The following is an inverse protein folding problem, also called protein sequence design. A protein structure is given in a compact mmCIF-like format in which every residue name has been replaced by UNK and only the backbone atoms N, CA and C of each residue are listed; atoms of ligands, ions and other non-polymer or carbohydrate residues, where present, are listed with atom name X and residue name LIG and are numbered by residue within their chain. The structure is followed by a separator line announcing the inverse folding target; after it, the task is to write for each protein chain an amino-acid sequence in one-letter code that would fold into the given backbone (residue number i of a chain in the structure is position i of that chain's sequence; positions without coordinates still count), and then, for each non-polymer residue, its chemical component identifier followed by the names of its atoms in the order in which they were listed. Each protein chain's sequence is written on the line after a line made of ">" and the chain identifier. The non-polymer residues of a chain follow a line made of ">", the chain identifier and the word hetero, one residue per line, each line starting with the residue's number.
data_IF_595821636239
#
_entry.id   IF_595821636239
#
_cell.length_a   1.000
_cell.length_b   1.000
_cell.length_c   1.000
_cell.angle_alpha   90.00
_cell.angle_beta   90.00
_cell.angle_gamma   90.00
#
_symmetry.space_group_name_H-M   'P 1'
#
loop_
_entity.id
_entity.type
_entity.pdbx_description
1 polymer ?
#
# COMPACT_ATOMS: atom_id res chain seq x y z
N UNK A 1 38.43 2.01 -0.82
CA UNK A 1 38.23 3.36 -0.68
C UNK A 1 38.39 3.08 1.04
N UNK A 2 40.06 3.04 1.54
CA UNK A 2 39.90 3.49 3.13
C UNK A 2 39.58 4.65 3.48
N UNK A 3 38.12 3.84 4.59
CA UNK A 3 37.15 4.72 5.56
C UNK A 3 37.40 5.51 5.93
N UNK A 4 37.84 7.17 5.13
CA UNK A 4 38.10 8.65 6.26
C UNK A 4 37.24 8.63 7.53
N UNK A 5 38.50 8.19 8.73
CA UNK A 5 37.39 8.49 9.99
C UNK A 5 37.58 9.84 10.09
N UNK A 6 36.41 10.37 10.74
CA UNK A 6 36.10 12.06 11.11
C UNK A 6 36.93 11.89 12.36
N UNK A 7 36.99 13.34 13.19
CA UNK A 7 38.00 13.57 13.93
C UNK A 7 37.06 13.90 14.81
N UNK A 8 37.20 12.76 16.41
CA UNK A 8 36.55 13.18 17.48
C UNK A 8 36.60 14.42 17.84
N UNK A 9 35.72 14.83 18.55
CA UNK A 9 35.71 16.39 19.66
C UNK A 9 36.92 16.45 20.41
N UNK A 10 37.17 14.96 20.65
CA UNK A 10 38.87 15.28 22.00
C UNK A 10 39.96 15.72 21.24
N UNK A 11 39.84 14.90 19.91
CA UNK A 11 41.05 15.38 18.60
C UNK A 11 41.11 16.51 18.32
N UNK A 12 39.88 17.12 18.46
CA UNK A 12 39.81 18.86 17.87
C UNK A 12 40.25 19.80 19.37
N UNK A 13 39.61 19.59 20.23
CA UNK A 13 40.09 19.81 21.47
C UNK A 13 41.99 20.03 21.40
N UNK A 14 42.68 18.63 21.37
CA UNK A 14 43.81 18.39 21.13
C UNK A 14 44.55 19.49 20.34
N UNK A 15 43.90 19.46 18.85
CA UNK A 15 44.40 20.30 18.19
C UNK A 15 44.41 21.80 18.21
N UNK A 16 43.47 22.34 18.93
CA UNK A 16 43.50 23.82 19.08
C UNK A 16 44.24 24.01 20.42
N UNK A 17 44.64 23.22 21.94
CA UNK A 17 45.66 23.16 22.54
C UNK A 17 46.79 23.27 22.16
N UNK A 18 46.97 22.15 21.10
CA UNK A 18 48.62 22.22 20.57
C UNK A 18 48.97 23.58 19.52
N UNK A 19 48.19 24.02 18.81
CA UNK A 19 48.17 25.22 17.86
C UNK A 19 48.19 26.36 18.84
N UNK A 20 47.20 26.52 19.86
CA UNK A 20 47.70 27.93 21.22
C UNK A 20 48.88 27.51 21.35
N UNK A 21 49.28 26.27 21.81
CA UNK A 21 51.08 26.05 21.48
C UNK A 21 52.36 26.47 20.80
N UNK A 22 51.58 26.89 19.73
CA UNK A 22 52.03 27.57 18.59
C UNK A 22 53.19 26.31 18.24
N UNK A 23 52.50 25.29 18.58
CA UNK A 23 52.99 23.84 17.77
C UNK A 23 53.00 23.87 15.86
N UNK A 24 53.72 23.24 15.24
CA UNK A 24 54.05 23.68 13.89
C UNK A 24 52.73 22.22 13.57
N UNK A 25 52.42 22.27 12.60
CA UNK A 25 51.11 21.64 11.93
C UNK A 25 51.94 20.20 12.12
N UNK A 26 53.06 20.00 11.59
CA UNK A 26 53.58 19.15 11.12
C UNK A 26 54.09 17.99 12.76
N UNK A 27 54.17 18.86 13.96
CA UNK A 27 54.49 18.20 15.33
C UNK A 27 52.75 17.73 15.71
N UNK A 28 52.14 18.74 15.36
CA UNK A 28 50.67 18.60 15.66
C UNK A 28 49.80 16.77 14.92
N UNK A 29 50.43 17.00 13.84
CA UNK A 29 50.06 15.33 12.94
C UNK A 29 50.78 14.07 13.38
N UNK A 30 52.13 14.50 14.03
CA UNK A 30 53.20 13.64 14.64
C UNK A 30 52.45 12.63 16.04
N UNK A 31 52.07 13.98 16.74
CA UNK A 31 51.54 13.80 18.32
C UNK A 31 50.62 13.27 17.98
N UNK A 32 49.40 13.66 17.13
CA UNK A 32 48.07 13.14 17.16
C UNK A 32 48.05 11.59 16.39
N UNK A 33 49.49 11.08 15.54
CA UNK A 33 49.15 9.70 14.60
C UNK A 33 48.36 10.06 13.47
N UNK A 34 47.71 11.57 12.97
CA UNK A 34 47.03 11.78 12.05
C UNK A 34 47.89 12.19 10.72
N UNK A 35 47.21 12.40 9.34
CA UNK A 35 47.58 12.74 8.74
C UNK A 35 47.93 14.43 8.28
N UNK A 36 48.96 14.83 7.47
CA UNK A 36 49.44 16.29 7.37
C UNK A 36 47.97 16.75 7.16
N UNK A 37 47.23 16.47 6.03
CA UNK A 37 46.45 16.37 5.09
C UNK A 37 45.05 17.14 6.11
N UNK A 38 45.00 15.94 6.94
CA UNK A 38 44.05 16.25 8.57
C UNK A 38 43.65 17.27 8.98
N UNK A 39 44.95 17.80 9.06
CA UNK A 39 45.32 18.97 10.24
C UNK A 39 45.30 20.12 9.83
N UNK A 40 45.80 20.57 8.66
CA UNK A 40 45.41 21.50 7.22
C UNK A 40 43.71 21.88 7.37
N UNK A 41 43.37 20.45 7.17
CA UNK A 41 41.96 20.43 6.51
C UNK A 41 40.46 20.94 7.68
N UNK A 42 41.53 20.37 8.98
CA UNK A 42 40.47 20.40 9.85
C UNK A 42 41.22 22.10 10.81
N UNK A 43 42.37 22.82 10.71
CA UNK A 43 42.31 24.07 10.79
C UNK A 43 41.76 25.30 9.78
N UNK A 44 41.57 24.95 8.76
CA UNK A 44 40.39 25.80 7.72
C UNK A 44 39.46 25.02 7.95
N UNK A 45 38.74 24.17 8.55
CA UNK A 45 37.26 24.28 9.04
C UNK A 45 37.11 24.78 10.52
N UNK A 46 38.25 24.82 11.47
CA UNK A 46 37.59 25.47 12.47
C UNK A 46 38.10 27.01 12.65
N UNK A 47 38.57 27.55 11.40
CA UNK A 47 39.28 28.94 11.26
C UNK A 47 37.92 30.14 11.35
N UNK A 48 38.10 31.17 12.36
CA UNK A 48 37.65 31.93 12.56
C UNK A 48 38.40 33.50 12.83
N UNK A 49 37.81 34.54 12.50
CA UNK A 49 37.77 36.08 12.77
C UNK A 49 38.02 36.39 14.29
N UNK A 50 38.92 35.94 15.10
CA UNK A 50 39.34 36.68 16.25
C UNK A 50 39.30 38.44 15.90
N UNK A 51 38.46 39.29 16.59
CA UNK A 51 38.96 40.45 16.65
C UNK A 51 39.63 40.62 18.28
N UNK A 52 40.88 41.63 18.58
CA UNK A 52 41.58 41.84 20.09
C UNK A 52 41.69 43.40 19.96
N UNK A 53 41.08 44.13 21.22
CA UNK A 53 41.39 45.65 20.91
C UNK A 53 42.43 45.91 21.42
N UNK A 54 42.99 46.45 20.43
CA UNK A 54 44.47 46.70 20.69
C UNK A 54 44.85 48.22 20.98
N UNK A 55 44.22 49.37 20.66
CA UNK A 55 44.36 50.54 21.75
C UNK A 55 43.82 51.04 21.51
N UNK A 56 43.24 51.91 22.85
CA UNK A 56 41.76 53.10 22.92
C UNK A 56 42.65 54.76 23.03
N UNK A 57 42.18 55.22 22.31
CA UNK A 57 42.33 56.67 21.63
C UNK A 57 41.23 57.36 21.96
N UNK A 58 41.22 58.62 21.88
CA UNK A 58 40.03 59.99 22.24
C UNK A 58 39.29 60.09 21.38
N UNK A 59 39.22 59.71 19.54
CA UNK A 59 38.24 59.25 18.86
C UNK A 59 37.89 57.93 18.58
N UNK A 60 38.00 56.67 19.21
CA UNK A 60 37.79 55.40 19.25
C UNK A 60 38.53 54.38 19.17
N UNK A 61 38.07 53.17 18.84
CA UNK A 61 39.02 51.69 19.37
C UNK A 61 39.46 51.36 18.20
N UNK A 62 40.85 50.71 18.09
CA UNK A 62 41.71 50.18 17.34
C UNK A 62 41.28 48.59 17.20
N UNK A 63 40.86 48.03 16.95
CA UNK A 63 40.53 46.70 16.57
C UNK A 63 41.83 46.17 15.63
N UNK A 64 42.53 45.31 16.38
CA UNK A 64 43.34 43.92 15.69
C UNK A 64 42.76 42.53 15.26
N UNK A 65 42.72 42.04 13.81
CA UNK A 65 41.83 41.07 13.49
C UNK A 65 43.14 40.08 13.51
N UNK A 66 42.70 38.76 14.14
CA UNK A 66 43.74 37.47 13.45
C UNK A 66 42.51 36.52 13.68
N UNK A 67 43.35 35.54 12.42
CA UNK A 67 42.87 34.02 12.08
C UNK A 67 42.92 33.38 13.33
N UNK A 68 42.71 32.71 14.31
CA UNK A 68 42.35 32.07 15.04
C UNK A 68 41.42 30.35 15.01
N UNK A 69 41.91 28.98 15.05
CA UNK A 69 40.96 27.70 15.37
C UNK A 69 40.05 28.04 16.53
N UNK A 70 39.19 27.08 16.31
CA UNK A 70 38.24 26.91 17.53
C UNK A 70 37.53 25.36 17.08
N UNK A 71 38.11 24.46 18.54
CA UNK A 71 37.36 22.77 17.94
C UNK A 71 35.43 23.07 17.91
N UNK A 72 35.24 24.16 18.78
CA UNK A 72 33.87 24.08 18.86
C UNK A 72 33.36 24.52 17.40
N UNK A 73 33.58 25.93 16.82
CA UNK A 73 33.21 26.03 15.26
C UNK A 73 33.24 24.72 15.03
N UNK A 74 34.14 24.21 14.54
CA UNK A 74 34.63 22.71 13.51
C UNK A 74 33.53 21.65 13.74
N UNK A 75 33.41 21.27 15.19
CA UNK A 75 32.60 20.49 15.39
C UNK A 75 30.82 21.16 15.23
N UNK A 76 30.84 22.17 15.58
CA UNK A 76 29.34 22.62 15.11
C UNK A 76 29.03 22.31 13.18
N UNK A 77 30.43 23.18 12.88
CA UNK A 77 29.93 22.86 11.30
C UNK A 77 30.21 21.24 11.09
N UNK A 78 30.29 20.32 11.82
CA UNK A 78 30.68 19.07 11.50
C UNK A 78 29.08 18.57 11.56
N UNK A 79 28.31 18.80 12.80
CA UNK A 79 27.26 18.42 13.39
C UNK A 79 26.17 18.94 11.94
N UNK A 80 26.06 20.34 12.14
CA UNK A 80 25.45 20.85 10.49
C UNK A 80 25.11 19.88 9.25
N UNK A 81 26.51 19.63 9.17
CA UNK A 81 26.92 18.75 7.78
C UNK A 81 25.92 17.34 8.19
N UNK A 82 26.19 17.06 9.69
CA UNK A 82 25.88 15.23 9.98
C UNK A 82 23.70 15.50 10.13
N UNK A 83 23.58 16.70 10.28
CA UNK A 83 22.36 16.69 10.00
C UNK A 83 21.37 16.81 9.03
N UNK A 84 22.18 17.26 7.58
CA UNK A 84 21.92 16.72 6.18
C UNK A 84 22.16 15.53 5.37
N UNK A 85 22.45 14.48 6.45
CA UNK A 85 22.77 13.35 5.91
C UNK A 85 21.00 12.37 6.21
N UNK A 86 20.54 13.16 6.26
CA UNK A 86 18.77 12.06 7.00
C UNK A 86 19.60 11.03 8.08
N UNK A 87 18.08 10.40 8.56
CA UNK A 87 17.96 9.18 9.42
C UNK A 87 18.94 7.85 8.33
N UNK A 88 19.29 7.22 9.00
CA UNK A 88 20.16 5.76 8.77
C UNK A 88 19.07 4.59 8.20
N UNK A 89 19.53 3.92 7.05
CA UNK A 89 18.39 3.14 6.42
C UNK A 89 18.09 1.89 7.42
N UNK A 90 16.49 1.85 7.51
CA UNK A 90 16.21 0.57 8.80
C UNK A 90 16.81 -0.43 8.42
N UNK A 91 16.54 -0.89 7.14
CA UNK A 91 16.86 -1.98 6.20
C UNK A 91 17.87 -2.76 7.10
N UNK A 92 19.38 -2.26 7.10
CA UNK A 92 20.02 -2.85 7.99
C UNK A 92 20.92 -3.66 7.15
N UNK A 93 20.84 -5.35 7.79
CA UNK A 93 21.52 -6.32 6.88
C UNK A 93 20.27 -7.07 7.08
N UNK A 94 18.78 -6.92 6.82
CA UNK A 94 17.18 -7.63 7.19
C UNK A 94 17.52 -8.85 5.74
N UNK A 95 17.91 -9.15 5.25
CA UNK A 95 17.78 -9.92 3.77
C UNK A 95 16.27 -10.46 3.77
N UNK A 96 16.27 -11.35 5.15
CA UNK A 96 15.09 -12.04 5.22
C UNK A 96 13.59 -11.53 4.93
N UNK A 97 13.87 -10.31 5.85
CA UNK A 97 12.67 -9.17 5.28
C UNK A 97 11.98 -9.06 3.53
N UNK A 98 13.77 -8.99 3.23
CA UNK A 98 13.35 -8.15 1.83
C UNK A 98 12.97 -9.33 0.55
N UNK A 99 13.90 -10.67 0.83
CA UNK A 99 13.83 -11.62 0.11
C UNK A 99 12.03 -11.65 0.50
N UNK A 100 11.19 -12.44 1.52
CA UNK A 100 9.68 -12.36 1.80
C UNK A 100 8.81 -11.44 1.52
N UNK A 101 9.36 -9.77 1.35
CA UNK A 101 8.25 -9.00 0.70
C UNK A 101 8.79 -9.00 -0.75
N UNK A 102 10.17 -9.23 -1.67
CA UNK A 102 9.83 -9.71 -3.31
C UNK A 102 8.97 -10.76 -3.28
N UNK A 103 8.99 -11.91 -2.62
CA UNK A 103 8.73 -12.82 -3.19
C UNK A 103 6.86 -12.47 -3.07
N UNK A 104 6.17 -12.07 -1.99
CA UNK A 104 5.02 -12.01 -1.83
C UNK A 104 4.73 -10.55 -2.75
N UNK A 105 5.21 -9.75 -2.97
CA UNK A 105 4.93 -8.97 -4.23
C UNK A 105 5.41 -9.39 -5.54
N UNK A 106 6.15 -10.13 -6.09
CA UNK A 106 5.96 -10.47 -7.53
C UNK A 106 5.80 -11.83 -7.57
N UNK A 107 5.80 -13.38 -6.57
CA UNK A 107 5.18 -14.29 -7.16
C UNK A 107 3.56 -14.24 -6.74
N UNK A 108 3.06 -13.66 -5.08
CA UNK A 108 2.23 -13.76 -5.18
C UNK A 108 1.32 -12.45 -5.58
N UNK A 109 1.88 -11.61 -6.29
CA UNK A 109 1.25 -10.59 -6.71
C UNK A 109 0.37 -9.60 -5.38
N UNK A 110 1.00 -9.73 -4.51
CA UNK A 110 -0.28 -8.75 -3.32
C UNK A 110 0.67 -7.37 -3.59
N UNK A 111 0.18 -6.16 -2.73
CA UNK A 111 0.92 -5.27 -2.49
C UNK A 111 2.03 -4.89 -1.41
N UNK A 112 2.72 -4.40 -2.04
CA UNK A 112 4.07 -4.22 -0.95
C UNK A 112 3.84 -3.87 0.67
N UNK A 113 2.35 -2.33 0.57
CA UNK A 113 2.05 -1.80 2.15
C UNK A 113 0.77 -3.03 2.73
N UNK A 114 0.34 -4.12 1.97
CA UNK A 114 -0.49 -5.55 2.25
C UNK A 114 0.27 -6.28 3.03
N UNK A 115 1.59 -6.93 2.40
CA UNK A 115 2.35 -7.42 2.74
C UNK A 115 2.85 -6.58 4.31
N UNK A 116 3.43 -5.77 3.97
CA UNK A 116 3.72 -5.34 5.22
C UNK A 116 2.87 -5.19 6.77
N UNK A 117 1.14 -5.15 6.38
CA UNK A 117 0.63 -5.23 7.21
C UNK A 117 0.14 -6.48 8.20
N UNK A 118 0.25 -7.31 6.85
CA UNK A 118 0.41 -8.86 7.12
C UNK A 118 1.12 -9.57 8.12
N UNK A 119 2.38 -8.99 7.72
CA UNK A 119 3.83 -9.50 8.81
C UNK A 119 3.38 -8.53 10.41
N UNK A 120 2.69 -7.58 10.29
CA UNK A 120 2.32 -6.78 11.56
C UNK A 120 1.02 -7.90 12.45
N UNK A 121 -0.07 -8.20 11.57
CA UNK A 121 -1.02 -8.81 11.64
C UNK A 121 -0.59 -10.61 12.28
N UNK A 122 0.14 -11.14 11.54
CA UNK A 122 0.77 -12.54 11.92
C UNK A 122 2.28 -12.16 13.07
N UNK A 123 2.29 -11.33 13.26
CA UNK A 123 3.28 -10.98 14.11
C UNK A 123 4.35 -11.58 13.86
N UNK A 124 5.11 -11.56 12.88
CA UNK A 124 6.00 -12.33 11.84
C UNK A 124 7.25 -11.13 12.50
N UNK A 125 8.33 -12.32 12.99
CA UNK A 125 9.46 -11.38 13.80
C UNK A 125 11.02 -11.35 12.29
N UNK A 126 11.17 -9.75 12.32
CA UNK A 126 12.17 -9.37 11.12
C UNK A 126 13.01 -8.28 12.52
N UNK A 127 13.83 -8.08 12.06
CA UNK A 127 14.75 -6.94 12.52
C UNK A 127 14.60 -5.65 12.03
N UNK A 128 14.08 -5.64 11.01
CA UNK A 128 13.32 -4.45 10.06
C UNK A 128 11.98 -4.01 10.73
N UNK A 129 11.73 -2.89 11.18
CA UNK A 129 10.13 -2.25 11.36
C UNK A 129 9.95 -1.22 10.90
N UNK A 130 9.41 -1.22 9.89
CA UNK A 130 9.28 -0.22 8.80
C UNK A 130 7.84 1.00 8.44
N UNK A 131 7.56 2.15 8.67
CA UNK A 131 6.06 2.05 8.38
C UNK A 131 6.16 1.98 6.55
N UNK A 132 4.39 2.73 6.05
CA UNK A 132 4.39 2.54 4.64
C UNK A 132 4.94 3.46 4.04
N UNK A 133 4.84 4.44 4.67
CA UNK A 133 6.34 6.15 4.26
C UNK A 133 7.60 5.41 3.24
N UNK A 134 8.36 4.68 4.66
CA UNK A 134 9.52 4.39 4.61
C UNK A 134 9.85 3.00 3.61
N UNK A 135 8.58 2.66 3.47
CA UNK A 135 8.83 1.26 2.56
C UNK A 135 9.09 1.52 1.11
N UNK A 136 7.77 2.15 0.40
CA UNK A 136 7.82 3.16 -0.35
C UNK A 136 9.08 3.84 -0.90
N UNK A 137 9.60 5.09 0.33
CA UNK A 137 10.99 5.34 -0.40
C UNK A 137 12.00 4.41 -0.43
N UNK A 138 12.06 3.68 0.26
CA UNK A 138 12.84 2.29 0.25
C UNK A 138 12.64 1.45 -1.21
N UNK A 139 11.79 1.12 -1.10
CA UNK A 139 11.61 0.59 -3.08
C UNK A 139 12.01 1.90 -4.48
N UNK A 140 11.71 3.10 -3.98
CA UNK A 140 11.99 4.28 -4.94
C UNK A 140 13.74 4.41 -5.12
N UNK A 141 14.09 4.04 -3.63
CA UNK A 141 15.82 4.37 -3.52
C UNK A 141 16.48 3.05 -3.95
N UNK A 142 15.54 1.97 -4.41
CA UNK A 142 15.56 0.88 -5.38
C UNK A 142 16.75 -0.67 -4.17
N UNK A 143 16.22 -0.49 -2.72
CA UNK A 143 16.33 -1.30 -1.80
C UNK A 143 15.81 -2.53 -1.90
N UNK A 144 14.63 -2.25 -3.03
CA UNK A 144 14.20 -3.86 -3.11
C UNK A 144 14.48 -3.50 -4.57
N UNK A 145 15.18 -4.22 -5.13
CA UNK A 145 16.05 -4.91 -6.53
C UNK A 145 14.74 -5.13 -7.45
N UNK A 146 14.11 -6.20 -6.87
CA UNK A 146 12.94 -6.88 -7.75
C UNK A 146 11.65 -5.82 -8.13
N UNK A 147 11.16 -4.64 -7.08
CA UNK A 147 9.70 -4.37 -6.49
C UNK A 147 10.12 -3.22 -7.67
N UNK A 148 9.20 -2.55 -8.60
CA UNK A 148 9.35 -1.80 -9.26
C UNK A 148 7.99 -0.98 -8.99
N UNK A 149 8.08 0.57 -8.83
CA UNK A 149 6.18 1.15 -9.05
C UNK A 149 5.87 1.31 -10.40
N UNK A 150 4.76 1.09 -11.08
CA UNK A 150 4.25 1.35 -12.06
C UNK A 150 3.53 3.07 -11.66
N UNK A 151 3.34 3.56 -12.85
CA UNK A 151 2.61 4.71 -12.81
C UNK A 151 1.82 4.66 -13.62
N UNK A 152 0.51 4.07 -13.48
CA UNK A 152 -0.93 4.00 -14.09
C UNK A 152 -1.99 5.48 -14.38
N UNK A 153 -1.68 5.64 -15.28
CA UNK A 153 -2.39 6.99 -16.02
C UNK A 153 -3.75 6.43 -16.29
N UNK A 154 -4.68 7.20 -15.54
CA UNK A 154 -6.34 6.72 -15.68
C UNK A 154 -6.36 7.56 -17.10
N UNK A 155 -7.41 6.86 -17.59
CA UNK A 155 -8.04 7.80 -18.62
C UNK A 155 -9.55 7.75 -19.18
N UNK A 156 -10.15 8.41 -18.43
CA UNK A 156 -11.35 8.63 -18.36
C UNK A 156 -12.18 9.01 -19.44
N UNK A 157 -12.99 7.52 -19.74
CA UNK A 157 -13.67 7.47 -21.18
C UNK A 157 -15.46 8.25 -21.01
N UNK A 158 -15.94 8.91 -21.20
CA UNK A 158 -17.10 9.25 -21.05
C UNK A 158 -18.14 7.98 -21.43
N UNK A 159 -19.15 7.39 -21.02
CA UNK A 159 -20.12 6.47 -21.25
C UNK A 159 -21.38 7.16 -21.93
N UNK A 160 -21.86 6.53 -22.98
CA UNK A 160 -22.98 7.19 -23.68
C UNK A 160 -24.16 6.04 -22.57
N UNK A 161 -25.40 7.29 -22.86
CA UNK A 161 -26.88 6.68 -22.72
C UNK A 161 -27.41 5.76 -23.15
N UNK A 162 -27.63 4.34 -22.16
CA UNK A 162 -28.32 3.30 -23.20
C UNK A 162 -29.24 2.87 -22.93
N UNK A 163 -30.14 2.48 -21.21
CA UNK A 163 -30.94 2.21 -20.84
C UNK A 163 -31.83 2.64 -19.84
N UNK A 164 -32.94 2.84 -19.26
CA UNK A 164 -33.84 3.04 -18.50
C UNK A 164 -33.76 1.93 -17.59
N UNK A 165 -34.08 1.85 -15.84
CA UNK A 165 -34.15 0.80 -14.79
C UNK A 165 -35.23 -0.13 -15.05
N UNK A 166 -34.48 -1.64 -14.79
CA UNK A 166 -35.77 -2.24 -15.56
C UNK A 166 -36.65 -3.21 -13.88
N UNK A 167 -35.57 -2.90 -12.98
CA UNK A 167 -36.21 -3.70 -11.58
C UNK A 167 -36.41 -2.34 -10.54
N UNK A 168 -36.38 -2.77 -9.16
CA UNK A 168 -36.56 -2.12 -8.27
C UNK A 168 -35.53 -1.25 -7.97
N UNK A 169 -36.06 -0.15 -7.97
CA UNK A 169 -34.96 1.12 -8.37
C UNK A 169 -33.89 1.14 -6.36
N UNK A 170 -32.74 1.40 -6.94
CA UNK A 170 -31.85 1.56 -5.21
C UNK A 170 -32.50 2.53 -4.53
N UNK A 171 -33.17 3.27 -4.77
CA UNK A 171 -33.74 4.66 -4.19
C UNK A 171 -34.73 3.77 -2.82
N UNK A 172 -35.55 2.68 -3.18
CA UNK A 172 -36.07 1.78 -2.52
C UNK A 172 -35.46 0.99 -1.27
N UNK A 173 -34.20 0.94 -1.45
CA UNK A 173 -33.34 0.09 -0.68
C UNK A 173 -33.20 0.64 1.14
N UNK A 174 -33.38 -0.01 1.92
CA UNK A 174 -33.26 0.55 3.26
C UNK A 174 -32.06 1.31 3.50
N UNK A 175 -31.97 2.52 4.37
CA UNK A 175 -30.91 3.28 3.91
C UNK A 175 -29.70 3.24 4.45
N UNK A 176 -30.23 1.65 5.55
CA UNK A 176 -28.82 1.21 6.55
C UNK A 176 -27.93 0.34 6.04
N UNK A 177 -28.27 -0.55 4.32
CA UNK A 177 -27.58 -0.96 3.58
C UNK A 177 -26.54 0.20 2.75
N UNK A 178 -26.63 1.10 3.02
CA UNK A 178 -25.52 2.05 2.29
C UNK A 178 -24.67 2.17 3.27
N UNK A 179 -24.94 2.50 4.70
CA UNK A 179 -24.08 2.35 5.73
C UNK A 179 -22.74 1.07 5.67
N UNK A 180 -23.49 0.12 5.04
CA UNK A 180 -22.04 -1.05 4.87
C UNK A 180 -21.95 -1.27 6.25
N UNK A 181 -23.14 -1.40 7.99
CA UNK A 181 -22.60 -2.23 8.56
C UNK A 181 -23.12 -3.37 8.65
N UNK A 182 -23.79 -3.73 7.93
CA UNK A 182 -24.58 -4.88 8.06
C UNK A 182 -24.31 -6.39 7.35
N UNK A 183 -24.14 -7.65 7.71
CA UNK A 183 -24.10 -8.68 6.79
C UNK A 183 -25.15 -9.10 6.14
N UNK A 184 -24.50 -9.66 4.90
CA UNK A 184 -25.50 -10.36 3.70
C UNK A 184 -26.14 -9.48 2.47
N UNK A 185 -25.59 -8.19 2.52
CA UNK A 185 -25.78 -7.33 1.77
C UNK A 185 -24.41 -7.60 0.13
N UNK A 186 -24.80 -7.92 -0.56
CA UNK A 186 -24.08 -8.25 -2.24
C UNK A 186 -24.02 -6.97 -2.80
N UNK A 187 -23.12 -7.23 -3.80
CA UNK A 187 -22.97 -6.19 -5.11
C UNK A 187 -22.65 -7.19 -5.94
N UNK A 188 -23.80 -7.37 -7.36
CA UNK A 188 -23.30 -8.42 -8.74
C UNK A 188 -22.85 -7.29 -9.94
N UNK A 189 -21.98 -7.96 -10.28
CA UNK A 189 -20.93 -7.61 -11.59
C UNK A 189 -20.46 -8.66 -12.45
N UNK A 190 -20.03 -8.30 -13.63
CA UNK A 190 -19.40 -9.05 -14.38
C UNK A 190 -18.59 -9.00 -15.16
N UNK A 191 -17.36 -9.38 -14.84
CA UNK A 191 -15.88 -9.64 -15.51
C UNK A 191 -15.36 -10.24 -16.72
N UNK A 192 -15.77 -9.04 -18.04
CA UNK A 192 -15.67 -9.48 -19.47
C UNK A 192 -13.88 -9.87 -19.64
N UNK A 193 -13.89 -10.90 -20.49
CA UNK A 193 -12.72 -10.92 -21.00
C UNK A 193 -13.12 -10.19 -22.36
N UNK A 194 -11.80 -10.79 -23.44
CA UNK A 194 -11.88 -10.54 -25.10
C UNK A 194 -13.47 -11.42 -25.74
N UNK A 195 -12.85 -12.69 -24.62
CA UNK A 195 -14.09 -14.03 -25.93
C UNK A 195 -15.38 -13.52 -25.01
N UNK A 196 -16.38 -14.68 -25.41
CA UNK A 196 -17.62 -14.81 -24.74
C UNK A 196 -18.05 -15.22 -23.70
N UNK A 197 -17.10 -16.18 -23.08
CA UNK A 197 -17.03 -16.26 -21.30
C UNK A 197 -16.61 -15.38 -20.86
N UNK A 198 -17.18 -14.94 -19.71
CA UNK A 198 -16.85 -14.18 -18.90
C UNK A 198 -17.18 -14.43 -16.88
N UNK A 199 -16.44 -13.95 -15.99
CA UNK A 199 -17.42 -14.27 -14.94
C UNK A 199 -18.22 -13.58 -13.72
N UNK A 200 -18.95 -14.13 -13.32
CA UNK A 200 -20.03 -13.70 -12.29
C UNK A 200 -19.53 -13.73 -11.07
N UNK A 201 -19.24 -12.05 -10.75
CA UNK A 201 -19.11 -11.95 -9.46
C UNK A 201 -19.81 -11.28 -8.55
N UNK A 202 -19.61 -11.54 -7.07
CA UNK A 202 -20.62 -10.79 -6.16
C UNK A 202 -19.82 -10.89 -5.01
N UNK A 203 -19.37 -9.47 -4.62
CA UNK A 203 -19.22 -8.60 -3.54
C UNK A 203 -19.69 -8.31 -2.63
N UNK A 204 -19.23 -8.85 -1.56
CA UNK A 204 -20.21 -8.66 0.02
C UNK A 204 -19.86 -7.44 0.83
N UNK A 205 -21.18 -6.42 0.88
CA UNK A 205 -20.66 -5.02 1.42
C UNK A 205 -20.25 -5.14 2.73
N UNK A 206 -20.33 -5.74 3.91
CA UNK A 206 -19.32 -5.96 4.98
C UNK A 206 -18.11 -6.16 5.35
N UNK A 207 -17.71 -7.34 4.64
CA UNK A 207 -16.53 -8.34 4.73
C UNK A 207 -15.52 -8.42 3.15
N UNK A 208 -16.09 -8.42 2.34
CA UNK A 208 -15.73 -7.89 0.86
C UNK A 208 -15.19 -9.46 0.59
N UNK A 209 -16.03 -10.32 1.15
CA UNK A 209 -16.30 -11.73 0.38
C UNK A 209 -16.39 -11.62 -0.82
N UNK A 210 -15.43 -12.04 -1.49
CA UNK A 210 -15.89 -12.32 -3.48
C UNK A 210 -16.76 -13.82 -3.65
N UNK A 211 -17.36 -14.00 -4.54
CA UNK A 211 -17.87 -15.66 -4.90
C UNK A 211 -17.99 -15.19 -6.55
N UNK A 212 -17.27 -15.95 -7.53
CA UNK A 212 -16.73 -15.92 -8.64
C UNK A 212 -17.23 -17.20 -9.31
N UNK A 213 -18.34 -16.79 -10.58
CA UNK A 213 -18.66 -18.20 -11.17
C UNK A 213 -18.24 -17.77 -12.48
N UNK A 214 -17.60 -18.86 -13.46
CA UNK A 214 -17.23 -18.57 -14.66
C UNK A 214 -18.57 -19.22 -15.50
N UNK A 215 -18.96 -18.23 -16.29
CA UNK A 215 -20.23 -18.74 -17.49
C UNK A 215 -19.76 -18.44 -18.64
N UNK A 216 -20.29 -19.12 -19.54
CA UNK A 216 -20.01 -19.47 -20.84
C UNK A 216 -20.87 -18.08 -21.91
N UNK A 217 -21.28 -17.27 -21.52
CA UNK A 217 -21.95 -15.93 -21.86
C UNK A 217 -22.36 -14.81 -20.91
N UNK A 218 -22.61 -13.33 -21.44
CA UNK A 218 -23.20 -12.57 -20.52
C UNK A 218 -24.23 -12.82 -20.68
N UNK A 219 -25.47 -13.38 -20.86
CA UNK A 219 -26.63 -13.60 -21.05
C UNK A 219 -27.50 -14.15 -19.09
N UNK A 220 -28.33 -13.26 -19.01
CA UNK A 220 -29.62 -13.32 -18.24
C UNK A 220 -29.61 -14.78 -17.85
N UNK A 221 -30.04 -15.76 -19.00
CA UNK A 221 -30.07 -17.17 -18.31
C UNK A 221 -29.51 -18.22 -17.62
N UNK A 222 -27.74 -17.45 -18.21
CA UNK A 222 -26.53 -17.93 -17.55
C UNK A 222 -26.51 -17.41 -16.26
N UNK A 223 -26.60 -16.09 -15.64
CA UNK A 223 -26.63 -15.37 -14.31
C UNK A 223 -27.44 -15.96 -13.22
N UNK A 224 -29.13 -16.34 -13.84
CA UNK A 224 -30.09 -17.05 -12.92
C UNK A 224 -29.53 -18.85 -12.48
N UNK A 225 -29.01 -19.30 -13.70
CA UNK A 225 -28.19 -20.66 -13.48
C UNK A 225 -27.22 -20.61 -12.21
N UNK A 226 -26.61 -19.74 -12.31
CA UNK A 226 -25.44 -19.84 -11.06
C UNK A 226 -25.51 -19.07 -9.99
N UNK A 227 -26.93 -18.23 -9.82
CA UNK A 227 -27.61 -17.98 -8.59
C UNK A 227 -28.26 -19.06 -8.16
N UNK A 228 -28.64 -19.69 -9.04
CA UNK A 228 -29.69 -21.36 -8.72
C UNK A 228 -28.60 -22.38 -7.75
N UNK A 229 -27.18 -22.62 -8.50
CA UNK A 229 -26.03 -23.17 -8.09
C UNK A 229 -25.61 -22.88 -6.47
N UNK A 230 -25.55 -21.38 -6.16
CA UNK A 230 -25.42 -20.62 -5.31
C UNK A 230 -26.87 -20.48 -4.03
N UNK A 231 -27.82 -21.03 -4.42
CA UNK A 231 -28.91 -21.23 -3.44
C UNK A 231 -29.06 -22.74 -2.80
N UNK A 232 -28.67 -23.53 -3.48
CA UNK A 232 -28.68 -24.66 -3.73
C UNK A 232 -27.13 -25.19 -2.38
N UNK A 233 -26.23 -23.90 -2.69
CA UNK A 233 -24.71 -24.70 -1.92
C UNK A 233 -25.08 -24.06 -0.61
N UNK A 234 -26.03 -23.26 -0.80
CA UNK A 234 -26.15 -22.47 1.03
C UNK A 234 -27.53 -23.54 1.53
N UNK A 235 -28.53 -24.02 0.91
CA UNK A 235 -29.90 -24.22 1.39
C UNK A 235 -30.54 -23.36 2.16
N UNK A 236 -31.02 -23.98 3.35
CA UNK A 236 -31.55 -23.03 4.40
C UNK A 236 -30.95 -21.99 4.95
N UNK A 237 -30.10 -21.54 4.65
CA UNK A 237 -28.99 -20.55 5.26
C UNK A 237 -28.76 -19.26 4.25
N UNK A 238 -29.25 -19.80 2.82
CA UNK A 238 -29.21 -18.69 2.23
C UNK A 238 -29.74 -17.37 2.19
N UNK A 239 -30.96 -17.15 2.73
CA UNK A 239 -31.73 -15.86 2.97
C UNK A 239 -30.90 -15.27 3.92
N UNK A 240 -30.48 -15.25 5.02
CA UNK A 240 -29.75 -15.31 6.26
C UNK A 240 -28.44 -14.94 5.39
N UNK A 241 -27.70 -15.31 4.71
CA UNK A 241 -26.71 -14.62 4.01
C UNK A 241 -26.40 -13.93 3.01
N UNK A 242 -27.55 -14.15 1.76
CA UNK A 242 -27.72 -13.04 0.82
C UNK A 242 -29.21 -12.37 1.22
N UNK A 243 -29.17 -11.35 1.89
CA UNK A 243 -30.01 -10.31 2.17
C UNK A 243 -30.65 -9.59 0.96
N UNK A 244 -29.21 -8.93 0.58
CA UNK A 244 -30.25 -8.58 -0.97
C UNK A 244 -28.98 -8.29 -2.08
N UNK A 245 -28.90 -8.41 -3.24
CA UNK A 245 -28.46 -8.31 -4.02
C UNK A 245 -28.55 -6.90 -4.74
N UNK A 246 -27.22 -5.83 -5.23
CA UNK A 246 -27.64 -4.84 -5.88
C UNK A 246 -26.67 -4.70 -7.45
N UNK A 247 -27.36 -4.53 -8.27
CA UNK A 247 -26.74 -5.09 -9.30
C UNK A 247 -26.84 -3.63 -10.36
N UNK A 248 -26.05 -3.07 -11.88
CA UNK A 248 -26.42 -2.12 -12.45
C UNK A 248 -27.52 -2.40 -13.54
N UNK A 249 -27.65 -1.34 -14.76
CA UNK A 249 -28.76 -1.93 -15.35
C UNK A 249 -28.16 -2.88 -16.83
N UNK A 250 -27.27 -3.86 -16.77
CA UNK A 250 -26.42 -4.83 -17.41
C UNK A 250 -27.56 -5.20 -18.06
N UNK A 251 -27.70 -5.65 -19.29
CA UNK A 251 -28.62 -6.84 -19.89
C UNK A 251 -28.79 -8.06 -19.85
N UNK A 252 -27.40 -9.04 -19.25
CA UNK A 252 -27.32 -9.78 -18.32
C UNK A 252 -28.20 -9.74 -16.75
N UNK A 253 -28.24 -8.64 -16.29
CA UNK A 253 -29.43 -8.39 -15.53
C UNK A 253 -30.61 -7.87 -15.47
N UNK A 254 -31.10 -8.34 -16.72
CA UNK A 254 -32.21 -7.80 -17.22
C UNK A 254 -33.56 -8.69 -16.40
N UNK A 255 -33.25 -9.75 -16.41
CA UNK A 255 -34.02 -10.96 -15.88
C UNK A 255 -34.30 -10.94 -14.56
N UNK A 256 -34.91 -9.69 -13.88
CA UNK A 256 -35.30 -9.78 -12.49
C UNK A 256 -35.90 -10.80 -11.70
N UNK A 257 -37.17 -11.07 -12.28
CA UNK A 257 -37.77 -12.17 -11.48
C UNK A 257 -37.25 -13.29 -11.49
N UNK A 258 -36.18 -13.91 -12.24
CA UNK A 258 -35.36 -15.19 -12.57
C UNK A 258 -34.35 -15.05 -11.46
N UNK A 259 -33.75 -14.05 -11.99
CA UNK A 259 -32.54 -13.42 -9.95
C UNK A 259 -33.69 -13.43 -8.45
N UNK A 260 -34.75 -12.88 -8.66
CA UNK A 260 -34.90 -13.21 -7.22
C UNK A 260 -35.86 -14.42 -6.81
N UNK A 261 -36.19 -14.92 -7.73
CA UNK A 261 -37.04 -16.00 -7.58
C UNK A 261 -36.29 -17.27 -7.03
N UNK A 262 -36.84 -18.15 -6.35
CA UNK A 262 -36.42 -19.00 -5.90
C UNK A 262 -36.31 -20.53 -6.59
N UNK A 263 -34.70 -21.40 -6.46
CA UNK A 263 -34.83 -22.74 -6.87
C UNK A 263 -35.49 -23.76 -6.49
N UNK A 264 -36.45 -23.76 -5.30
CA UNK A 264 -37.18 -24.21 -4.54
C UNK A 264 -38.77 -24.14 -4.89
N UNK A 265 -38.71 -23.23 -5.42
CA UNK A 265 -40.15 -23.07 -6.84
C UNK A 265 -41.53 -22.05 -5.92
N UNK A 266 -40.97 -22.25 -4.57
CA UNK A 266 -42.06 -20.81 -3.61
C UNK A 266 -41.13 -19.95 -3.25
N UNK A 267 -41.88 -18.82 -3.53
CA UNK A 267 -41.48 -17.26 -3.20
C UNK A 267 -40.01 -16.96 -3.64
N UNK A 268 -39.30 -15.39 -3.21
CA UNK A 268 -38.21 -14.92 -3.21
C UNK A 268 -36.88 -15.73 -2.52
N UNK A 269 -36.18 -15.82 -3.68
CA UNK A 269 -34.57 -16.48 -2.64
C UNK A 269 -33.54 -15.12 -1.98
N UNK A 270 -34.00 -13.79 -3.00
CA UNK A 270 -33.27 -12.73 -1.99
C UNK A 270 -34.15 -11.42 -2.97
N UNK A 271 -33.71 -10.19 -2.08
CA UNK A 271 -34.59 -8.88 -2.84
C UNK A 271 -33.32 -8.36 -3.85
N UNK A 272 -33.40 -7.71 -4.59
CA UNK A 272 -32.59 -7.34 -6.26
C UNK A 272 -32.91 -5.96 -6.14
N UNK A 273 -31.63 -4.98 -6.12
CA UNK A 273 -31.88 -3.59 -6.30
C UNK A 273 -31.12 -2.69 -7.63
N UNK A 274 -31.33 -1.90 -8.21
CA UNK A 274 -30.87 -1.98 -9.76
C UNK A 274 -30.17 -0.09 -9.24
N UNK A 275 -29.18 0.09 -9.54
CA UNK A 275 -28.17 1.32 -9.31
C UNK A 275 -28.79 2.24 -10.03
N UNK A 276 -28.80 3.27 -10.27
CA UNK A 276 -29.15 4.58 -11.00
C UNK A 276 -28.34 4.20 -12.74
N UNK A 277 -28.48 4.53 -13.98
CA UNK A 277 -27.98 4.33 -14.65
C UNK A 277 -27.08 5.77 -14.48
N UNK A 278 -25.46 5.41 -15.25
CA UNK A 278 -24.45 6.43 -14.96
C UNK A 278 -23.84 6.51 -13.39
N UNK A 279 -24.40 5.68 -12.20
CA UNK A 279 -23.60 5.99 -10.95
C UNK A 279 -22.77 4.61 -10.23
N UNK A 280 -22.40 4.46 -11.25
CA UNK A 280 -20.80 3.40 -10.98
C UNK A 280 -20.35 3.48 -9.47
N UNK A 281 -20.19 4.53 -8.84
CA UNK A 281 -19.84 5.03 -7.62
C UNK A 281 -20.89 4.19 -7.01
N UNK A 282 -22.07 4.17 -6.99
CA UNK A 282 -23.32 3.52 -5.93
C UNK A 282 -22.75 1.48 -5.53
N UNK A 283 -21.61 1.34 -6.66
CA UNK A 283 -21.03 -0.60 -6.45
C UNK A 283 -19.65 -0.11 -6.03
N UNK A 284 -19.33 1.29 -5.79
CA UNK A 284 -17.73 1.13 -5.42
C UNK A 284 -17.03 -0.51 -4.98
N UNK A 285 -17.46 -0.75 -4.33
CA UNK A 285 -17.02 -2.10 -4.09
C UNK A 285 -16.44 -3.33 -4.76
N UNK A 286 -17.25 -3.48 -6.14
CA UNK A 286 -17.07 -4.08 -7.13
C UNK A 286 -15.89 -3.92 -7.73
N UNK A 287 -15.91 -2.25 -8.06
CA UNK A 287 -14.66 -1.94 -8.78
C UNK A 287 -13.49 -1.94 -8.25
N UNK A 288 -13.27 -2.03 -6.84
CA UNK A 288 -12.10 -2.32 -5.76
C UNK A 288 -11.51 -3.78 -6.38
N UNK A 289 -12.48 -4.36 -5.68
CA UNK A 289 -12.60 -6.43 -6.16
C UNK A 289 -12.47 -6.93 -7.22
N UNK A 290 -12.80 -6.42 -8.47
CA UNK A 290 -12.57 -6.42 -10.01
C UNK A 290 -11.44 -5.95 -9.97
N UNK A 291 -10.99 -4.64 -9.65
CA UNK A 291 -9.00 -4.22 -9.46
C UNK A 291 -8.45 -5.66 -9.29
N UNK A 292 -8.68 -6.20 -8.29
CA UNK A 292 -8.15 -7.48 -7.50
C UNK A 292 -7.73 -8.50 -8.36
N UNK A 293 -8.95 -9.18 -8.99
CA UNK A 293 -8.94 -10.25 -10.28
C UNK A 293 -8.60 -9.75 -11.55
N UNK A 294 -8.36 -8.77 -11.50
CA UNK A 294 -7.65 -8.28 -12.74
C UNK A 294 -6.20 -8.02 -12.79
N UNK A 295 -5.63 -8.08 -11.50
CA UNK A 295 -4.48 -8.72 -11.20
C UNK A 295 -3.55 -9.97 -11.65
N UNK A 296 -4.75 -10.88 -11.63
CA UNK A 296 -4.39 -11.87 -11.79
C UNK A 296 -5.07 -12.41 -13.51
N UNK A 297 -5.83 -11.86 -13.91
CA UNK A 297 -6.22 -12.21 -14.69
C UNK A 297 -6.70 -10.65 -15.61
N UNK A 298 -5.57 -10.25 -16.34
CA UNK A 298 -5.57 -8.64 -17.24
C UNK A 298 -6.61 -8.46 -18.02
N UNK A 299 -6.69 -7.39 -18.38
CA UNK A 299 -7.89 -7.01 -19.49
C UNK A 299 -7.70 -7.66 -20.70
N UNK A 300 -8.73 -7.98 -21.51
CA UNK A 300 -8.15 -8.61 -22.94
C UNK A 300 -7.96 -10.57 -22.93
N UNK A 301 -7.54 -10.66 -21.85
CA UNK A 301 -7.53 -12.50 -21.63
C UNK A 301 -8.47 -13.12 -22.03
N UNK A 302 -8.47 -13.85 -22.28
CA UNK A 302 -9.52 -15.26 -22.95
C UNK A 302 -10.04 -16.09 -21.37
N UNK A 303 -11.43 -15.36 -21.15
CA UNK A 303 -11.51 -16.16 -19.86
C UNK A 303 -12.00 -17.74 -20.29
N UNK A 304 -12.19 -18.15 -21.57
CA UNK A 304 -12.39 -19.16 -21.82
C UNK A 304 -11.51 -20.42 -21.51
N UNK A 305 -9.93 -20.39 -21.49
CA UNK A 305 -8.96 -20.58 -21.25
C UNK A 305 -8.65 -20.83 -20.19
N UNK A 306 -9.38 -20.16 -18.97
CA UNK A 306 -8.98 -20.55 -17.30
C UNK A 306 -9.83 -21.83 -17.01
N UNK A 307 -9.67 -22.58 -16.61
CA UNK A 307 -10.44 -23.86 -15.66
C UNK A 307 -11.31 -23.23 -14.74
N UNK A 308 -12.00 -24.00 -14.13
CA UNK A 308 -12.80 -23.92 -12.65
C UNK A 308 -11.89 -23.84 -11.93
N UNK A 309 -10.74 -24.48 -11.41
CA UNK A 309 -10.09 -24.65 -10.44
C UNK A 309 -8.82 -22.82 -10.36
N UNK A 310 -8.89 -22.59 -11.77
CA UNK A 310 -8.16 -21.15 -11.96
C UNK A 310 -8.96 -20.27 -11.52
N UNK A 311 -10.27 -20.67 -11.55
CA UNK A 311 -11.21 -19.11 -11.06
C UNK A 311 -11.19 -19.49 -9.80
N UNK A 312 -11.10 -20.57 -9.13
CA UNK A 312 -11.21 -20.96 -7.68
C UNK A 312 -9.93 -20.21 -6.98
N UNK A 313 -8.61 -20.33 -7.15
CA UNK A 313 -7.45 -19.90 -6.58
C UNK A 313 -7.34 -18.58 -7.03
N UNK A 314 -8.18 -17.84 -8.00
CA UNK A 314 -8.27 -16.24 -7.95
C UNK A 314 -9.18 -15.90 -7.28
N UNK A 315 -10.24 -16.92 -6.96
CA UNK A 315 -11.15 -16.46 -5.64
C UNK A 315 -10.76 -16.31 -4.37
N UNK A 316 -10.10 -17.36 -4.32
CA UNK A 316 -9.02 -17.44 -2.57
C UNK A 316 -7.94 -16.58 -2.72
N UNK A 317 -7.37 -16.25 -3.51
CA UNK A 317 -6.68 -15.03 -3.69
C UNK A 317 -7.15 -13.49 -3.01
N UNK A 318 -8.11 -13.18 -3.59
CA UNK A 318 -9.35 -12.18 -3.51
C UNK A 318 -9.58 -12.03 -2.28
N UNK A 319 -9.82 -13.61 -1.69
CA UNK A 319 -10.40 -13.63 0.00
C UNK A 319 -9.25 -13.75 1.11
N UNK A 320 -8.14 -14.18 0.86
CA UNK A 320 -6.87 -14.30 1.31
C UNK A 320 -6.26 -12.70 1.42
N UNK A 321 -6.34 -12.13 0.77
CA UNK A 321 -6.10 -10.75 0.37
C UNK A 321 -5.68 -10.20 1.54
N UNK A 322 -4.69 -9.64 2.46
CA UNK A 322 -4.83 -8.68 3.61
C UNK A 322 -5.17 -7.30 3.50
N UNK A 323 -6.37 -6.92 4.34
CA UNK A 323 -6.91 -5.70 3.82
C UNK A 323 -6.67 -4.55 5.01
N UNK A 324 -6.05 -3.85 4.81
CA UNK A 324 -5.92 -2.24 5.90
C UNK A 324 -7.52 -1.75 6.33
N UNK A 325 -8.40 -2.14 5.81
CA UNK A 325 -9.36 -1.87 6.17
C UNK A 325 -9.97 -2.75 7.54
N UNK A 326 -9.57 -3.85 7.31
CA UNK A 326 -9.96 -4.59 8.68
C UNK A 326 -8.40 -5.38 9.09
N UNK A 327 -7.70 -4.28 9.41
CA UNK A 327 -6.72 -4.38 10.53
C UNK A 327 -5.50 -5.34 9.67
N UNK A 328 -5.36 -6.10 8.43
CA UNK A 328 -4.71 -7.17 7.82
C UNK A 328 -5.47 -8.29 7.79
N UNK A 329 -7.00 -8.70 8.65
CA UNK A 329 -7.07 -9.26 8.30
C UNK A 329 -7.83 -9.57 7.16
N UNK A 330 -8.04 -11.28 7.02
CA UNK A 330 -9.04 -11.04 5.37
C UNK A 330 -10.14 -11.41 5.30
N UNK A 331 -10.74 -10.87 4.06
CA UNK A 331 -11.90 -11.37 3.86
C UNK A 331 -12.71 -12.81 4.39
N UNK A 332 -12.13 -13.84 4.14
CA UNK A 332 -12.38 -15.12 4.24
C UNK A 332 -12.70 -14.94 5.79
N UNK A 333 -11.47 -14.68 6.42
CA UNK A 333 -11.71 -14.93 8.03
C UNK A 333 -12.79 -14.24 8.50
N UNK A 334 -13.03 -12.73 7.90
CA UNK A 334 -14.10 -12.09 8.33
C UNK A 334 -15.69 -12.49 7.94
N UNK A 335 -15.82 -13.30 7.34
CA UNK A 335 -16.97 -13.79 6.42
C UNK A 335 -17.26 -15.14 6.86
N UNK A 336 -16.29 -16.36 7.41
CA UNK A 336 -16.20 -17.02 8.20
C UNK A 336 -17.15 -16.81 9.89
N UNK A 337 -16.38 -16.25 10.05
CA UNK A 337 -16.74 -15.55 11.50
C UNK A 337 -18.43 -15.22 11.34
N UNK A 338 -19.11 -14.40 10.63
CA UNK A 338 -20.41 -14.20 10.81
C UNK A 338 -21.13 -15.43 10.26
N UNK A 339 -20.52 -15.93 8.91
CA UNK A 339 -21.10 -17.33 9.13
C UNK A 339 -21.37 -18.65 10.16
N UNK A 340 -20.30 -18.80 11.28
CA UNK A 340 -20.30 -19.71 12.11
C UNK A 340 -21.81 -18.60 13.12
N UNK A 341 -21.88 -17.47 13.43
CA UNK A 341 -22.59 -16.38 14.21
C UNK A 341 -24.35 -17.00 13.35
N UNK A 342 -24.27 -17.30 12.39
CA UNK A 342 -25.50 -17.66 11.73
C UNK A 342 -25.81 -18.49 11.70
N UNK A 343 -25.23 -19.78 11.73
CA UNK A 343 -25.47 -21.10 12.05
C UNK A 343 -25.85 -21.67 13.03
#
# INVERSE_FOLDING_TARGET
>A
MKKRRNLTFTQRLQIETLNNAKKTKKEIAQILGLHLCTIYRELKRGAYEHTTKQDTFWYGVRIKKQIKYSAQISQDRYDLLCSGKGRPIKLGKDFAFVKYMEKRVIEDKISACAVLGEIKYKNMQFDTNISKTTLYRYIEMGLFPHIRLEKRKKEYKKVKIKRAPKGTSIERRPKEIKQRNSFGHWEMDCVCGKTKPVLLVLSERLTRKEIIFKMENQKAISVVKCLNILERRFGKTFKKVFKSITVDNGSEFADFHGIEKSSYGHGKRTSVFYCHPYCSSERGTNERLNREIRRLIPKGSDIGKYTIQDIQRVEDWVNNYPREIFNYATSSELFEKHLQAIA
#
